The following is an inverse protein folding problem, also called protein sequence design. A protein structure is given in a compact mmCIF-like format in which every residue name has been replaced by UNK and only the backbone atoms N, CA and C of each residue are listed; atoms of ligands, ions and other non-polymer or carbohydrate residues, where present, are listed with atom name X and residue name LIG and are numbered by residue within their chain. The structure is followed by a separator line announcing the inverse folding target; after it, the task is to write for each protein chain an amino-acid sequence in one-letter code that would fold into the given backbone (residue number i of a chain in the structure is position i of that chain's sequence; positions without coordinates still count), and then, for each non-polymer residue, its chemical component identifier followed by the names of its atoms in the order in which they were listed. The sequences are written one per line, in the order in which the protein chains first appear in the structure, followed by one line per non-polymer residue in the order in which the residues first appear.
data_IF_095380491021
#
_entry.id   IF_095380491021
#
_cell.length_a   1.000
_cell.length_b   1.000
_cell.length_c   1.000
_cell.angle_alpha   90.00
_cell.angle_beta   90.00
_cell.angle_gamma   90.00
#
_symmetry.space_group_name_H-M   'P 1'
#
loop_
_entity.id
_entity.type
_entity.pdbx_description
1 polymer ?
#
# COMPACT_ATOMS: atom_id res chain seq x y z
N UNK A 1 -13.57 -0.41 13.26
CA UNK A 1 -14.04 -0.98 12.71
C UNK A 1 -13.31 -2.20 14.06
N UNK A 2 -14.51 -2.88 14.56
CA UNK A 2 -14.05 -4.04 15.69
C UNK A 2 -14.50 -5.30 15.12
N UNK A 3 -14.23 -5.94 14.77
CA UNK A 3 -14.12 -7.02 13.73
C UNK A 3 -13.46 -8.67 14.55
N UNK A 4 -13.85 -9.46 15.28
CA UNK A 4 -13.33 -10.68 15.96
C UNK A 4 -12.41 -10.22 16.54
N UNK A 5 -12.34 -9.11 17.84
CA UNK A 5 -11.44 -9.17 18.78
C UNK A 5 -9.96 -7.87 17.82
N UNK A 6 -10.29 -7.64 16.65
CA UNK A 6 -9.60 -7.13 15.61
C UNK A 6 -9.79 -5.46 15.34
N UNK A 7 -9.01 -4.64 16.01
CA UNK A 7 -9.32 -3.48 15.34
C UNK A 7 -8.96 -3.36 13.76
N UNK A 8 -9.57 -2.70 13.18
CA UNK A 8 -9.44 -2.35 11.89
C UNK A 8 -9.29 -1.58 11.31
N UNK A 9 -8.53 -1.01 10.68
CA UNK A 9 -8.51 0.77 9.82
C UNK A 9 -8.95 0.53 8.81
N UNK A 10 -10.36 0.78 8.28
CA UNK A 10 -10.57 1.07 6.67
C UNK A 10 -10.29 1.98 5.65
N UNK A 11 -9.85 2.14 4.97
CA UNK A 11 -9.65 3.41 3.87
C UNK A 11 -10.55 2.87 2.96
N UNK A 12 -11.18 3.98 2.53
CA UNK A 12 -12.18 3.99 1.47
C UNK A 12 -11.61 4.96 0.31
N UNK A 13 -10.81 4.61 -0.80
CA UNK A 13 -10.42 5.74 -2.16
C UNK A 13 -11.35 5.66 -3.35
N UNK A 14 -12.32 6.39 -3.86
CA UNK A 14 -12.73 6.64 -4.62
C UNK A 14 -12.19 6.59 -5.95
N UNK A 15 -12.17 6.06 -6.59
CA UNK A 15 -11.63 6.19 -8.33
C UNK A 15 -12.48 6.53 -9.16
N UNK A 16 -12.39 7.37 -10.00
CA UNK A 16 -12.96 7.56 -11.51
C UNK A 16 -13.26 6.85 -12.56
N UNK A 17 -13.54 5.86 -11.55
CA UNK A 17 -13.63 4.30 -12.96
C UNK A 17 -15.03 3.88 -12.69
N UNK A 18 -15.65 3.44 -13.25
CA UNK A 18 -16.84 2.39 -13.17
C UNK A 18 -16.68 1.29 -12.33
N UNK A 19 -15.64 0.97 -13.07
CA UNK A 19 -14.92 -0.55 -12.20
C UNK A 19 -13.32 -0.47 -12.20
N UNK A 20 -13.26 -1.36 -11.38
CA UNK A 20 -11.57 -1.92 -10.88
C UNK A 20 -11.17 -2.60 -11.67
N UNK A 21 -9.55 -2.06 -12.31
CA UNK A 21 -8.75 -3.07 -13.29
C UNK A 21 -9.24 -4.32 -13.31
N UNK A 22 -9.63 -5.41 -13.50
CA UNK A 22 -9.60 -6.85 -13.61
C UNK A 22 -8.47 -7.61 -13.17
N UNK A 23 -6.93 -6.82 -14.08
CA UNK A 23 -5.80 -7.29 -14.12
C UNK A 23 -5.15 -7.04 -12.77
N UNK A 24 -5.74 -5.97 -11.76
CA UNK A 24 -5.14 -5.83 -10.48
C UNK A 24 -5.22 -7.05 -9.35
N UNK A 25 -4.43 -7.59 -8.92
CA UNK A 25 -4.39 -8.70 -8.35
C UNK A 25 -3.37 -8.19 -6.91
N UNK A 26 -4.26 -7.76 -6.09
CA UNK A 26 -3.14 -7.58 -4.66
C UNK A 26 -3.03 -8.40 -3.69
N UNK A 27 -3.71 -9.62 -3.89
CA UNK A 27 -3.59 -10.84 -2.98
C UNK A 27 -2.33 -12.01 -3.55
N UNK A 28 -2.00 -11.75 -4.61
CA UNK A 28 -1.29 -12.95 -5.66
C UNK A 28 0.29 -11.89 -5.36
N UNK A 29 1.31 -11.62 -4.28
CA UNK A 29 2.09 -11.67 -4.06
C UNK A 29 3.71 -12.06 -4.40
N UNK A 30 3.66 -13.01 -4.78
CA UNK A 30 4.55 -14.47 -4.72
C UNK A 30 5.21 -14.01 -6.16
N UNK A 31 4.41 -13.61 -7.59
CA UNK A 31 5.14 -13.02 -8.41
C UNK A 31 5.63 -11.58 -8.65
N UNK A 32 6.60 -11.42 -9.18
CA UNK A 32 7.27 -10.26 -8.85
C UNK A 32 6.88 -9.17 -10.15
N UNK A 33 6.40 -9.93 -11.30
CA UNK A 33 6.11 -9.71 -12.92
C UNK A 33 4.10 -9.17 -12.23
N UNK A 34 3.30 -9.19 -11.37
CA UNK A 34 2.29 -8.89 -11.03
C UNK A 34 2.44 -7.78 -10.38
N UNK A 35 3.26 -7.90 -9.04
CA UNK A 35 3.21 -6.88 -8.29
C UNK A 35 4.14 -5.30 -9.29
N UNK A 36 4.84 -5.70 -10.67
CA UNK A 36 5.14 -4.59 -11.09
C UNK A 36 3.72 -4.25 -11.85
N UNK A 37 2.83 -5.02 -12.24
CA UNK A 37 1.88 -5.06 -12.93
C UNK A 37 0.68 -3.83 -12.36
N UNK A 38 0.76 -4.67 -10.99
CA UNK A 38 -0.36 -3.77 -9.93
C UNK A 38 0.43 -2.05 -9.34
N UNK A 39 1.68 -1.85 -9.37
CA UNK A 39 2.35 -0.92 -9.30
C UNK A 39 2.02 0.01 -10.56
N UNK A 40 1.79 -0.09 -11.91
CA UNK A 40 1.90 0.96 -12.99
C UNK A 40 0.46 0.66 -12.89
N UNK A 41 -0.80 -0.04 -12.39
CA UNK A 41 -2.41 0.42 -12.62
C UNK A 41 -2.30 1.34 -11.37
N UNK A 42 -1.21 1.21 -10.20
CA UNK A 42 -1.86 1.97 -8.68
C UNK A 42 -0.88 3.21 -9.87
N UNK A 43 -0.29 3.58 -10.04
CA UNK A 43 0.44 5.00 -10.82
C UNK A 43 -0.23 5.64 -11.75
N UNK A 44 -1.19 4.46 -12.80
CA UNK A 44 -1.84 5.24 -13.61
C UNK A 44 -2.95 5.61 -12.64
N UNK A 45 -3.60 5.07 -11.82
CA UNK A 45 -4.97 5.81 -11.14
C UNK A 45 -4.65 7.09 -10.13
N UNK A 46 -3.51 7.09 -9.87
CA UNK A 46 -3.11 8.29 -9.14
C UNK A 46 -2.72 9.58 -10.49
N UNK A 47 -2.22 8.98 -11.28
CA UNK A 47 -1.75 10.13 -12.40
C UNK A 47 -3.43 10.77 -13.01
N UNK A 48 -4.31 9.51 -13.15
CA UNK A 48 -5.42 9.76 -13.76
C UNK A 48 -6.37 10.70 -12.32
N UNK A 49 -6.07 10.49 -11.32
CA UNK A 49 -6.82 11.37 -10.48
C UNK A 49 -6.38 12.61 -9.95
N UNK A 50 -5.03 12.93 -9.96
CA UNK A 50 -4.39 14.49 -10.25
C UNK A 50 -4.66 14.98 -11.16
N UNK A 51 -5.09 14.53 -12.70
CA UNK A 51 -5.45 15.19 -13.55
C UNK A 51 -6.85 16.13 -13.36
N UNK A 52 -7.66 15.47 -12.70
CA UNK A 52 -8.96 15.67 -12.61
C UNK A 52 -9.38 17.21 -11.73
N UNK A 53 -8.17 17.56 -10.74
CA UNK A 53 -7.76 18.16 -9.92
C UNK A 53 -9.55 18.62 -8.78
N UNK A 54 -9.49 17.94 -8.62
CA UNK A 54 -10.62 17.88 -7.60
C UNK A 54 -10.34 17.25 -6.01
N UNK A 55 -10.61 18.25 -5.08
CA UNK A 55 -9.88 17.80 -3.76
C UNK A 55 -10.38 17.02 -3.41
N UNK A 56 -11.61 16.45 -3.59
CA UNK A 56 -12.11 14.86 -3.00
C UNK A 56 -11.48 13.88 -3.11
N UNK A 57 -10.52 13.81 -4.49
CA UNK A 57 -9.90 12.91 -4.77
C UNK A 57 -8.84 13.04 -4.56
N UNK A 58 -8.18 13.97 -3.53
CA UNK A 58 -6.89 14.18 -2.78
C UNK A 58 -6.76 13.20 -1.98
N UNK A 59 -7.61 13.17 -1.21
CA UNK A 59 -7.82 11.85 -0.18
C UNK A 59 -6.97 10.42 -0.62
N UNK A 60 -8.01 10.23 -2.11
CA UNK A 60 -7.84 8.56 -2.56
C UNK A 60 -6.74 8.74 -3.23
N UNK A 61 -5.72 9.52 -3.72
CA UNK A 61 -4.10 9.76 -4.06
C UNK A 61 -3.38 9.41 -2.63
N UNK A 62 -3.37 10.28 -1.55
CA UNK A 62 -2.76 9.55 -0.53
C UNK A 62 -3.06 8.24 -0.03
N UNK A 63 -4.22 7.81 -0.01
CA UNK A 63 -4.73 6.19 0.37
C UNK A 63 -3.93 5.76 -0.73
N UNK A 64 -4.07 5.93 -1.69
CA UNK A 64 -3.33 4.73 -2.82
C UNK A 64 -1.85 5.50 -3.00
N UNK A 65 -1.24 6.12 -2.63
CA UNK A 65 0.23 6.39 -2.48
C UNK A 65 0.63 5.89 -1.26
N UNK A 66 -0.12 5.85 0.26
CA UNK A 66 0.47 4.88 1.28
C UNK A 66 0.57 3.54 0.79
N UNK A 67 -0.09 3.08 0.20
CA UNK A 67 -0.39 1.82 -0.05
C UNK A 67 1.08 1.29 -1.59
N UNK A 68 1.12 1.99 -2.18
CA UNK A 68 2.03 1.97 -3.78
C UNK A 68 3.53 2.31 -2.57
N UNK A 69 3.45 2.84 -1.46
CA UNK A 69 5.21 2.62 -0.69
C UNK A 69 5.25 1.11 0.04
N UNK A 70 4.26 0.77 0.84
CA UNK A 70 4.26 -0.01 1.75
C UNK A 70 4.40 -1.54 0.63
N UNK A 71 3.52 -1.16 -0.24
CA UNK A 71 3.95 -2.61 -0.99
C UNK A 71 5.11 -2.56 -1.71
N UNK A 72 5.53 -1.05 -2.22
CA UNK A 72 6.91 -1.29 -3.24
C UNK A 72 8.62 -1.67 -1.90
N UNK A 73 8.21 -1.29 -0.56
CA UNK A 73 9.01 -1.67 0.54
C UNK A 73 8.85 -2.96 0.57
N UNK A 74 7.82 -3.41 0.90
CA UNK A 74 7.90 -4.97 1.18
C UNK A 74 8.50 -5.65 0.18
N UNK A 75 8.16 -5.57 -1.05
CA UNK A 75 8.64 -6.13 -2.23
C UNK A 75 9.70 -6.10 -2.99
N UNK A 76 9.97 -4.71 -2.61
CA UNK A 76 11.02 -4.44 -4.07
C UNK A 76 12.58 -3.96 -3.19
N UNK A 77 12.21 -3.58 -2.01
CA UNK A 77 13.44 -2.69 -1.04
C UNK A 77 14.35 -3.68 -0.40
N UNK A 78 13.15 -4.72 0.17
CA UNK A 78 13.95 -5.46 0.96
C UNK A 78 13.96 -7.53 0.20
N UNK A 79 15.16 -7.85 -0.09
CA UNK A 79 15.89 -9.18 -0.26
C UNK A 79 14.71 -10.02 0.39
N UNK A 80 14.28 -10.86 -0.23
CA UNK A 80 13.66 -11.78 0.29
C UNK A 80 14.26 -12.28 1.21
N UNK A 81 15.52 -12.82 1.09
CA UNK A 81 16.38 -13.62 2.34
C UNK A 81 17.00 -12.30 3.39
N UNK A 82 16.84 -11.45 3.13
CA UNK A 82 17.07 -10.35 4.64
C UNK A 82 15.20 -10.39 4.77
N UNK A 83 14.72 -10.43 4.61
CA UNK A 83 13.03 -9.95 4.94
C UNK A 83 12.49 -10.54 6.43
N UNK A 84 13.03 -11.50 6.99
CA UNK A 84 13.03 -11.99 8.14
C UNK A 84 14.00 -10.92 9.53
N UNK A 85 14.92 -10.38 8.91
CA UNK A 85 16.38 -9.63 9.67
C UNK A 85 15.45 -8.50 9.71
N UNK A 86 15.27 -7.90 8.31
CA UNK A 86 15.04 -6.52 8.56
C UNK A 86 13.74 -6.21 9.19
N UNK A 87 12.49 -7.30 9.28
CA UNK A 87 11.24 -7.16 10.45
C UNK A 87 11.75 -7.41 11.77
N UNK A 88 12.74 -7.98 11.91
CA UNK A 88 13.16 -7.94 13.49
C UNK A 88 13.63 -6.48 13.91
N UNK A 89 14.71 -6.22 13.20
CA UNK A 89 15.04 -5.01 13.51
C UNK A 89 13.99 -3.70 13.44
N UNK A 90 13.20 -4.11 12.63
CA UNK A 90 12.31 -2.75 12.64
C UNK A 90 11.37 -2.79 13.82
N UNK A 91 10.57 -4.28 14.74
CA UNK A 91 10.46 -4.69 15.48
C UNK A 91 11.13 -3.71 16.56
N UNK A 92 12.49 -4.09 16.73
CA UNK A 92 13.21 -3.58 17.52
C UNK A 92 13.12 -2.30 17.82
N UNK A 93 13.23 -1.51 16.54
CA UNK A 93 13.17 -0.18 16.47
C UNK A 93 12.25 0.39 16.96
N UNK A 94 10.70 -0.38 16.84
CA UNK A 94 9.41 0.17 16.88
C UNK A 94 9.85 0.58 18.40
N UNK A 95 10.22 -1.00 19.03
CA UNK A 95 10.07 -0.65 20.51
C UNK A 95 10.66 0.15 21.22
N UNK A 96 11.85 0.48 21.05
CA UNK A 96 12.64 1.38 21.35
C UNK A 96 12.22 2.75 21.16
N UNK A 97 11.76 3.19 20.25
CA UNK A 97 11.52 4.56 20.10
C UNK A 97 9.77 4.88 20.92
N UNK A 98 8.86 3.40 20.90
CA UNK A 98 8.24 4.03 21.88
C UNK A 98 8.47 3.97 23.57
N UNK A 99 9.54 3.19 23.71
CA UNK A 99 10.29 3.41 25.20
C UNK A 99 10.60 4.53 25.72
N UNK A 100 11.20 5.60 24.63
CA UNK A 100 11.79 6.73 24.94
C UNK A 100 11.08 7.82 25.06
N UNK A 101 9.51 8.35 25.10
CA UNK A 101 8.78 9.01 24.85
C UNK A 101 8.32 8.99 26.21
#
# INVERSE_FOLDING_TARGET
MFIYGIDLDIMVAPIPYQNIPMDLNLTNYENKEIILNNLEIINKLINTINSFKNIEYTKSVLMLNGYRIAYREKFFLIEPQIRNKFTNLLRAVKLWAKSNK
#
